data_IF_689189429685
#
_entry.id   IF_689189429685
#
_cell.length_a   1.000
_cell.length_b   1.000
_cell.length_c   1.000
_cell.angle_alpha   90.00
_cell.angle_beta   90.00
_cell.angle_gamma   90.00
#
_symmetry.space_group_name_H-M   'P 1'
#
loop_
_entity.id
_entity.type
_entity.pdbx_description
1 polymer ?
#
# COMPACT_ATOMS: atom_id res chain seq x y z
N UNK A 1 3.84 -17.58 -8.51
CA UNK A 1 5.26 -16.89 -8.88
C UNK A 1 5.04 -16.38 -7.06
N UNK A 2 6.63 -16.71 -6.84
CA UNK A 2 6.71 -16.56 -5.06
C UNK A 2 6.54 -14.84 -4.90
N UNK A 3 6.31 -14.09 -3.75
CA UNK A 3 6.59 -13.14 -3.63
C UNK A 3 7.65 -12.27 -3.53
N UNK A 4 8.16 -11.57 -4.18
CA UNK A 4 9.69 -10.58 -3.79
C UNK A 4 9.92 -10.72 -2.78
N UNK A 5 10.91 -11.51 -2.09
CA UNK A 5 10.99 -11.02 -0.70
C UNK A 5 11.75 -10.28 -0.30
N UNK A 6 11.72 -8.99 -1.16
CA UNK A 6 13.26 -7.89 -1.57
C UNK A 6 12.10 -6.86 -0.76
N UNK A 7 12.72 -6.79 0.81
CA UNK A 7 12.07 -5.17 1.73
C UNK A 7 12.53 -3.61 1.56
N UNK A 8 12.82 -4.21 0.00
CA UNK A 8 13.14 -2.86 -0.83
C UNK A 8 12.11 -2.21 -1.61
N UNK A 9 11.33 -2.72 -1.65
CA UNK A 9 9.78 -2.50 -2.47
C UNK A 9 8.74 -2.11 -1.54
N UNK A 10 8.74 -1.85 -0.58
CA UNK A 10 7.82 -1.53 0.75
C UNK A 10 7.80 -0.15 0.95
N UNK A 11 7.53 0.82 0.33
CA UNK A 11 7.09 1.85 0.94
C UNK A 11 6.12 2.09 1.87
N UNK A 12 6.18 3.67 2.56
CA UNK A 12 5.62 3.71 4.06
C UNK A 12 5.15 5.41 4.33
N UNK A 13 4.03 5.45 4.30
CA UNK A 13 3.25 6.92 4.71
C UNK A 13 3.85 7.46 6.01
N UNK A 14 3.79 8.74 5.95
CA UNK A 14 3.52 9.28 7.88
C UNK A 14 2.62 8.68 8.06
N UNK A 15 2.78 8.45 9.94
CA UNK A 15 1.99 8.37 10.21
C UNK A 15 1.26 9.54 10.99
N UNK A 16 -0.22 9.55 10.68
CA UNK A 16 -0.89 10.78 11.15
C UNK A 16 -1.76 10.15 12.48
N UNK A 17 -1.47 10.89 13.38
CA UNK A 17 -2.25 10.16 14.84
C UNK A 17 -3.72 10.98 14.55
N UNK A 18 -3.94 10.36 15.81
CA UNK A 18 -5.98 10.94 16.49
C UNK A 18 -6.69 11.28 15.54
N UNK A 19 -6.93 10.41 14.26
CA UNK A 19 -8.16 10.40 13.50
C UNK A 19 -7.96 9.24 12.74
N UNK A 20 -9.82 9.14 12.69
CA UNK A 20 -9.67 7.65 11.54
C UNK A 20 -10.13 7.74 10.49
N UNK A 21 -9.91 8.69 9.77
CA UNK A 21 -9.74 9.76 8.37
C UNK A 21 -8.47 10.15 8.09
N UNK A 22 -7.57 9.31 8.06
CA UNK A 22 -5.90 10.16 7.56
C UNK A 22 -6.37 10.51 5.68
N UNK A 23 -5.89 11.96 5.86
CA UNK A 23 -5.60 12.63 4.31
C UNK A 23 -3.64 12.73 4.58
N UNK A 24 -2.92 11.38 3.64
CA UNK A 24 -1.72 11.33 3.57
C UNK A 24 -1.28 12.27 2.78
N UNK A 25 -2.01 12.87 1.27
CA UNK A 25 -1.62 13.25 0.28
C UNK A 25 0.36 13.43 -0.07
N UNK A 26 0.84 12.30 0.10
CA UNK A 26 2.24 11.92 0.01
C UNK A 26 1.85 10.70 -1.73
N UNK A 27 3.46 11.09 -2.14
CA UNK A 27 3.50 10.50 -3.32
C UNK A 27 4.77 9.14 -2.85
N UNK A 28 4.25 8.11 -3.66
CA UNK A 28 5.03 7.05 -3.26
C UNK A 28 5.93 6.57 -4.82
N UNK A 29 6.77 6.74 -4.78
CA UNK A 29 7.76 6.36 -6.54
C UNK A 29 8.48 5.13 -6.78
N UNK A 30 7.94 3.96 -7.33
CA UNK A 30 8.27 2.71 -7.69
C UNK A 30 9.26 2.41 -9.16
N UNK A 31 10.26 2.37 -9.16
CA UNK A 31 11.31 1.76 -10.53
C UNK A 31 10.98 0.67 -10.96
N UNK A 32 10.16 0.22 -11.80
CA UNK A 32 9.78 -0.61 -11.90
C UNK A 32 9.78 -0.89 -13.70
N UNK A 33 10.33 -2.04 -14.78
CA UNK A 33 10.58 -2.30 -15.91
C UNK A 33 9.04 -2.54 -16.30
N UNK A 34 8.53 -1.02 -17.22
CA UNK A 34 7.24 -1.09 -18.25
C UNK A 34 6.74 -2.29 -18.84
N UNK A 35 8.11 -3.15 -19.29
CA UNK A 35 8.01 -4.19 -19.69
C UNK A 35 7.66 -5.37 -18.75
N UNK A 36 7.63 -5.37 -17.73
CA UNK A 36 7.48 -5.97 -16.95
C UNK A 36 6.41 -6.23 -15.84
N UNK A 37 5.97 -4.73 -15.87
CA UNK A 37 4.77 -4.13 -14.62
C UNK A 37 3.77 -4.88 -14.74
N UNK A 38 3.30 -5.43 -16.04
CA UNK A 38 1.98 -6.24 -15.79
C UNK A 38 1.98 -7.53 -14.80
N UNK A 39 3.09 -8.05 -14.73
CA UNK A 39 3.31 -9.06 -13.53
C UNK A 39 3.65 -8.82 -11.71
N UNK A 40 3.03 -7.38 -12.28
CA UNK A 40 3.32 -6.85 -10.66
C UNK A 40 1.87 -6.03 -10.13
N UNK A 41 1.67 -6.23 -8.74
CA UNK A 41 0.22 -6.19 -8.19
C UNK A 41 0.60 -5.38 -7.16
N UNK A 42 0.02 -3.85 -6.74
CA UNK A 42 0.47 -3.06 -5.75
C UNK A 42 -0.50 -3.37 -4.78
N UNK A 43 0.13 -3.77 -3.45
CA UNK A 43 -0.39 -3.98 -1.76
C UNK A 43 0.05 -3.16 -1.48
N UNK A 44 -1.60 -2.65 -1.00
CA UNK A 44 -2.13 -1.37 0.02
C UNK A 44 -2.87 -2.07 0.85
N UNK A 45 -1.78 -1.93 2.29
CA UNK A 45 -2.30 -2.36 3.67
C UNK A 45 -2.19 -0.92 4.38
N UNK A 46 -3.74 -0.93 5.35
CA UNK A 46 -3.78 0.17 6.27
C UNK A 46 -3.48 -0.57 7.43
N UNK A 47 -2.55 0.09 8.13
CA UNK A 47 -2.42 -0.30 9.81
C UNK A 47 -2.57 0.76 10.87
N UNK A 48 -3.07 0.71 11.85
CA UNK A 48 -3.23 1.43 12.80
C UNK A 48 -2.14 1.31 13.55
N UNK A 49 -1.55 2.38 14.20
CA UNK A 49 -0.37 1.89 15.35
C UNK A 49 -0.83 2.32 16.67
N UNK A 50 -2.00 1.76 17.24
CA UNK A 50 -2.13 1.58 18.36
C UNK A 50 -1.75 0.68 19.08
N UNK A 51 -0.07 1.74 19.97
CA UNK A 51 1.03 0.91 20.78
C UNK A 51 1.45 1.39 21.27
N UNK A 52 2.03 1.63 22.87
CA UNK A 52 2.75 2.14 23.72
C UNK A 52 4.51 2.11 23.01
N UNK A 53 4.97 3.27 23.50
CA UNK A 53 6.52 3.78 22.71
C UNK A 53 6.96 2.32 23.19
N UNK A 54 7.09 1.36 23.48
CA UNK A 54 7.54 -0.05 24.20
C UNK A 54 7.03 -1.09 23.15
N UNK A 55 5.45 -1.15 23.04
CA UNK A 55 5.10 -1.86 22.24
C UNK A 55 4.43 -1.56 20.96
N UNK A 56 5.07 -1.31 20.01
CA UNK A 56 4.38 -1.06 18.86
C UNK A 56 4.00 -2.07 17.90
N UNK A 57 2.83 -2.47 18.40
CA UNK A 57 2.25 -3.70 17.90
C UNK A 57 0.99 -2.77 16.78
N UNK A 58 1.48 -2.77 15.00
CA UNK A 58 0.39 -2.22 14.60
C UNK A 58 -0.70 -2.89 14.38
N UNK A 59 -1.84 -2.76 14.87
CA UNK A 59 -3.13 -3.53 13.88
C UNK A 59 -3.19 -3.10 12.77
N UNK A 60 -3.32 -4.44 11.70
CA UNK A 60 -3.57 -3.71 10.23
C UNK A 60 -5.33 -4.27 10.48
N UNK A 61 -6.02 -2.85 9.75
CA UNK A 61 -7.03 -2.31 9.60
C UNK A 61 -7.62 -3.40 8.25
N UNK A 62 -6.88 -3.43 7.16
CA UNK A 62 -6.90 -4.09 5.87
C UNK A 62 -6.26 -3.91 4.30
N UNK A 63 -6.86 -4.47 3.88
CA UNK A 63 -5.70 -4.26 2.61
C UNK A 63 -6.75 -4.46 1.29
N UNK A 64 -5.80 -3.53 0.21
CA UNK A 64 -6.63 -3.17 -1.09
C UNK A 64 -5.30 -3.99 -2.00
N UNK A 65 -5.73 -4.66 -3.07
CA UNK A 65 -4.64 -5.37 -3.89
C UNK A 65 -4.97 -4.54 -5.49
N UNK A 66 -4.33 -4.05 -6.06
CA UNK A 66 -4.46 -3.75 -7.66
C UNK A 66 -3.56 -4.14 -8.61
N UNK A 67 -3.89 -4.67 -9.08
CA UNK A 67 -3.42 -5.53 -10.52
C UNK A 67 -2.62 -4.54 -11.38
N UNK A 68 -1.22 -4.34 -11.81
CA UNK A 68 -0.90 -3.10 -12.39
C UNK A 68 -1.15 -3.67 -14.53
N UNK A 69 -1.82 -5.01 -14.68
CA UNK A 69 -2.33 -5.38 -15.47
C UNK A 69 -3.53 -5.35 -16.45
N UNK A 70 -4.44 -4.21 -14.99
CA UNK A 70 -5.24 -3.76 -15.34
C UNK A 70 -5.68 -2.60 -15.72
N UNK A 71 -4.75 -2.04 -14.74
CA UNK A 71 -4.70 -0.48 -15.34
C UNK A 71 -4.15 0.15 -16.74
N UNK A 72 -4.40 1.17 -17.24
CA UNK A 72 -4.03 1.90 -18.21
C UNK A 72 -2.72 3.25 -17.54
N UNK A 73 -1.83 2.29 -17.14
CA UNK A 73 -0.54 3.33 -16.86
C UNK A 73 0.14 4.26 -17.26
N UNK A 74 -0.28 4.48 -18.78
CA UNK A 74 0.00 5.33 -19.77
C UNK A 74 -0.75 7.07 -19.06
N UNK A 75 -1.77 6.89 -18.35
CA UNK A 75 -2.43 7.53 -17.65
C UNK A 75 -2.40 7.81 -16.19
N UNK A 76 -2.44 9.67 -15.82
CA UNK A 76 -2.89 9.24 -14.40
C UNK A 76 -4.25 8.74 -14.24
N UNK A 77 -4.41 7.73 -13.15
CA UNK A 77 -6.10 7.79 -12.85
C UNK A 77 -6.05 7.99 -11.32
N UNK A 78 -7.29 8.50 -10.85
CA UNK A 78 -8.04 8.34 -9.65
C UNK A 78 -8.79 7.26 -9.36
N UNK A 79 -8.82 6.12 -8.10
CA UNK A 79 -9.89 5.38 -8.31
C UNK A 79 -9.39 5.14 -6.50
N UNK A 80 -10.97 4.50 -6.42
CA UNK A 80 -11.08 4.22 -5.05
C UNK A 80 -11.22 2.97 -4.94
N UNK A 81 -10.78 2.38 -4.11
CA UNK A 81 -10.10 0.84 -3.60
C UNK A 81 -10.52 0.38 -2.01
N UNK A 82 -11.84 -0.18 -2.07
CA UNK A 82 -12.46 -0.67 -0.73
C UNK A 82 -11.00 -1.45 -0.28
N UNK A 83 -10.98 -1.79 1.26
CA UNK A 83 -10.36 -2.20 1.84
C UNK A 83 -10.95 -3.85 2.32
N UNK A 84 -10.41 -5.09 1.86
CA UNK A 84 -10.81 -6.25 2.54
C UNK A 84 -10.12 -6.77 3.49
N UNK A 85 -10.93 -7.33 4.21
CA UNK A 85 -10.47 -7.70 5.44
C UNK A 85 -9.45 -8.86 5.23
N UNK A 86 -8.34 -8.98 6.36
CA UNK A 86 -7.65 -9.94 6.77
C UNK A 86 -8.35 -11.15 6.86
N UNK A 87 -8.18 -12.16 6.64
CA UNK A 87 -8.43 -13.65 6.75
C UNK A 87 -7.79 -14.33 7.86
#
# INVERSE_FOLDING_TARGET
MTPDRNKETKQKTQVIKNTCNPIFDESLEFDVNMSEVSNYALEVTVISKSGSMMFPRGKILGKAVIELSQLDLSKAATEWYDLDALE
#
